data_IF_834466637750
#
_entry.id   IF_834466637750
#
_cell.length_a   1.000
_cell.length_b   1.000
_cell.length_c   1.000
_cell.angle_alpha   90.00
_cell.angle_beta   90.00
_cell.angle_gamma   90.00
#
_symmetry.space_group_name_H-M   'P 1'
#
loop_
_entity.id
_entity.type
_entity.pdbx_description
1 polymer ?
#
# COMPACT_ATOMS: atom_id res chain seq x y z
N UNK A 1 -29.33 -0.73 14.33
CA UNK A 1 -29.83 -2.10 14.00
C UNK A 1 -29.30 -2.74 15.23
N UNK A 2 -29.42 -3.35 16.24
CA UNK A 2 -28.90 -3.55 17.31
C UNK A 2 -29.31 -5.90 17.35
N UNK A 3 -28.32 -6.34 17.42
CA UNK A 3 -28.60 -7.46 17.97
C UNK A 3 -28.31 -7.94 19.40
N UNK A 4 -29.53 -8.18 20.07
CA UNK A 4 -28.69 -8.36 21.59
C UNK A 4 -29.73 -9.92 21.59
N UNK A 5 -28.61 -11.12 21.71
CA UNK A 5 -28.44 -11.95 21.89
C UNK A 5 -29.36 -12.34 23.43
N UNK A 6 -30.88 -13.51 23.20
CA UNK A 6 -31.22 -13.74 24.36
C UNK A 6 -30.54 -14.75 25.17
N UNK A 7 -30.23 -14.06 25.93
CA UNK A 7 -29.55 -15.24 27.35
C UNK A 7 -30.63 -15.36 27.89
N UNK A 8 -31.03 -17.07 27.76
CA UNK A 8 -31.83 -17.77 28.33
C UNK A 8 -31.24 -18.35 29.80
N UNK A 9 -32.13 -17.91 30.90
CA UNK A 9 -31.47 -18.11 32.28
C UNK A 9 -32.12 -19.43 32.00
N UNK A 10 -30.88 -20.50 32.07
CA UNK A 10 -30.67 -21.53 32.73
C UNK A 10 -31.23 -21.49 34.06
N UNK A 11 -32.28 -21.29 35.14
CA UNK A 11 -32.54 -21.26 36.17
C UNK A 11 -32.85 -22.80 36.30
N UNK A 12 -31.92 -23.75 36.50
CA UNK A 12 -31.90 -25.33 36.66
C UNK A 12 -32.87 -25.25 38.18
N UNK A 13 -34.10 -26.08 38.05
CA UNK A 13 -35.00 -26.36 39.30
C UNK A 13 -34.51 -27.28 40.05
N UNK A 14 -33.79 -26.60 41.29
CA UNK A 14 -33.21 -27.54 42.03
C UNK A 14 -34.34 -27.53 43.06
N UNK A 15 -35.64 -27.86 42.85
CA UNK A 15 -36.94 -28.49 43.50
C UNK A 15 -37.72 -29.48 43.09
N UNK A 16 -37.15 -30.59 43.13
CA UNK A 16 -37.83 -31.79 43.02
C UNK A 16 -37.29 -32.92 44.07
N UNK A 17 -36.84 -32.73 45.04
CA UNK A 17 -36.50 -33.92 45.87
C UNK A 17 -37.79 -34.39 46.40
N UNK A 18 -39.03 -35.20 45.84
CA UNK A 18 -39.90 -35.78 45.88
C UNK A 18 -39.45 -36.44 47.53
N UNK A 19 -39.84 -36.60 48.54
CA UNK A 19 -39.89 -37.25 49.41
C UNK A 19 -40.78 -38.78 48.82
N UNK A 20 -39.93 -39.89 48.42
CA UNK A 20 -40.27 -41.37 48.08
C UNK A 20 -40.53 -41.18 49.33
N UNK A 21 -42.07 -41.70 49.53
CA UNK A 21 -42.89 -42.59 50.72
C UNK A 21 -42.62 -43.67 50.27
N UNK A 22 -41.72 -44.70 51.13
CA UNK A 22 -41.67 -46.09 50.74
C UNK A 22 -42.69 -46.58 51.35
N UNK A 23 -43.83 -46.69 50.28
CA UNK A 23 -44.96 -47.90 50.17
C UNK A 23 -44.55 -49.13 50.16
N UNK A 24 -45.00 -49.67 51.01
CA UNK A 24 -44.67 -51.27 51.47
C UNK A 24 -45.19 -52.09 50.56
N UNK A 25 -43.96 -52.40 49.62
CA UNK A 25 -44.28 -53.43 48.69
C UNK A 25 -43.48 -54.04 48.19
N UNK A 26 -43.06 -55.08 48.45
CA UNK A 26 -42.30 -56.67 48.16
C UNK A 26 -40.66 -56.37 47.94
N UNK A 27 -39.69 -56.88 49.08
CA UNK A 27 -38.35 -56.82 49.02
C UNK A 27 -37.78 -57.99 47.52
N UNK A 28 -37.86 -57.09 46.49
CA UNK A 28 -37.20 -57.36 45.35
C UNK A 28 -35.70 -57.09 45.50
N UNK A 29 -34.96 -57.60 45.42
CA UNK A 29 -32.87 -57.56 45.83
C UNK A 29 -32.75 -56.63 44.54
N UNK A 30 -32.62 -55.88 44.53
CA UNK A 30 -31.93 -54.75 43.34
C UNK A 30 -30.56 -55.19 44.26
N UNK A 31 -30.07 -55.87 42.88
CA UNK A 31 -28.01 -56.18 43.34
C UNK A 31 -27.05 -54.97 43.52
N UNK A 32 -26.64 -54.93 44.63
CA UNK A 32 -25.58 -53.95 44.93
C UNK A 32 -24.56 -53.87 43.68
N UNK A 33 -24.58 -54.43 42.53
CA UNK A 33 -23.77 -53.99 41.76
C UNK A 33 -24.42 -53.32 40.46
N UNK A 34 -25.43 -53.10 40.60
CA UNK A 34 -26.73 -52.18 39.67
C UNK A 34 -26.40 -50.83 40.09
N UNK A 35 -26.25 -50.22 41.82
CA UNK A 35 -26.13 -48.90 41.92
C UNK A 35 -24.40 -48.89 41.75
N UNK A 36 -23.75 -49.81 41.85
CA UNK A 36 -22.32 -49.37 41.37
C UNK A 36 -22.44 -49.17 40.27
N UNK A 37 -22.86 -49.73 39.18
CA UNK A 37 -22.66 -49.57 37.62
C UNK A 37 -23.27 -47.80 37.23
N UNK A 38 -24.39 -47.79 37.90
CA UNK A 38 -25.54 -46.42 37.78
C UNK A 38 -24.61 -45.15 38.25
N UNK A 39 -24.07 -45.69 39.48
CA UNK A 39 -22.37 -44.66 39.78
C UNK A 39 -21.39 -44.34 39.41
N UNK A 40 -21.02 -45.02 38.67
CA UNK A 40 -19.85 -45.14 37.74
C UNK A 40 -20.35 -44.86 36.21
N UNK A 41 -21.11 -44.42 35.94
CA UNK A 41 -21.82 -44.30 35.05
C UNK A 41 -21.88 -42.53 34.76
N UNK A 42 -22.59 -42.61 35.58
CA UNK A 42 -23.10 -40.26 36.72
C UNK A 42 -21.36 -40.27 36.53
N UNK A 43 -19.94 -40.69 37.02
CA UNK A 43 -19.10 -40.01 37.33
C UNK A 43 -18.04 -40.12 35.56
N UNK A 44 -18.67 -41.35 35.15
CA UNK A 44 -18.08 -40.74 33.38
C UNK A 44 -18.73 -39.86 32.64
N UNK A 45 -20.37 -39.65 33.03
CA UNK A 45 -20.68 -38.14 32.52
C UNK A 45 -20.40 -37.47 32.71
N UNK A 46 -19.97 -36.72 34.26
CA UNK A 46 -19.35 -35.83 34.63
C UNK A 46 -18.24 -35.86 34.04
N UNK A 47 -17.10 -36.58 34.18
CA UNK A 47 -15.62 -36.58 33.34
C UNK A 47 -15.49 -36.19 31.86
N UNK A 48 -16.77 -36.77 31.50
CA UNK A 48 -16.75 -36.10 30.14
C UNK A 48 -17.67 -34.80 29.53
N UNK A 49 -18.59 -34.41 30.80
CA UNK A 49 -19.08 -32.90 30.94
C UNK A 49 -18.09 -31.52 30.93
N UNK A 50 -17.12 -32.43 31.99
CA UNK A 50 -16.14 -31.24 32.25
C UNK A 50 -14.66 -31.13 31.96
N UNK A 51 -14.74 -32.27 30.33
CA UNK A 51 -13.79 -32.21 29.54
C UNK A 51 -14.54 -31.43 28.48
N UNK A 52 -15.61 -31.66 28.09
CA UNK A 52 -16.65 -30.47 27.09
C UNK A 52 -16.13 -28.87 27.02
N UNK A 53 -16.45 -29.30 28.75
CA UNK A 53 -16.59 -27.57 29.62
C UNK A 53 -15.04 -26.60 28.88
N UNK A 54 -13.91 -27.57 29.21
CA UNK A 54 -12.71 -27.28 28.67
C UNK A 54 -12.05 -27.27 27.99
N UNK A 55 -13.16 -27.82 26.66
CA UNK A 55 -12.65 -27.52 25.52
C UNK A 55 -13.33 -26.33 24.92
N UNK A 56 -14.90 -26.31 25.34
CA UNK A 56 -15.77 -24.45 25.02
C UNK A 56 -14.50 -23.68 25.63
N UNK A 57 -14.11 -23.49 26.37
CA UNK A 57 -13.50 -22.51 27.09
C UNK A 57 -12.26 -22.46 26.68
N UNK A 58 -11.55 -22.77 26.12
CA UNK A 58 -10.47 -23.18 25.28
C UNK A 58 -10.45 -22.57 23.79
N UNK A 59 -11.69 -23.08 22.92
CA UNK A 59 -12.03 -22.56 21.58
C UNK A 59 -12.84 -21.09 22.48
N UNK A 60 -13.70 -20.74 23.14
CA UNK A 60 -13.83 -19.25 23.15
C UNK A 60 -12.40 -18.36 23.24
N UNK A 61 -11.40 -18.41 24.26
CA UNK A 61 -10.28 -17.91 24.34
C UNK A 61 -9.57 -17.82 22.98
N UNK A 62 -9.39 -18.95 22.35
CA UNK A 62 -8.93 -18.89 20.62
C UNK A 62 -9.76 -17.89 19.52
N UNK A 63 -11.06 -17.68 20.12
CA UNK A 63 -11.84 -17.06 19.17
C UNK A 63 -11.79 -15.78 19.62
N UNK A 64 -11.37 -15.59 20.95
CA UNK A 64 -11.23 -14.14 21.73
C UNK A 64 -10.03 -13.66 20.74
N UNK A 65 -9.04 -14.43 20.76
CA UNK A 65 -7.99 -13.91 20.22
C UNK A 65 -7.59 -13.51 18.76
N UNK A 66 -8.51 -14.23 18.07
CA UNK A 66 -8.37 -14.38 16.43
C UNK A 66 -8.66 -13.10 16.49
N UNK A 67 -10.12 -12.90 17.03
CA UNK A 67 -11.35 -11.83 16.89
C UNK A 67 -10.23 -10.05 17.46
N UNK A 68 -9.44 -10.68 18.34
CA UNK A 68 -8.17 -9.01 18.60
C UNK A 68 -7.72 -9.28 17.63
N UNK A 69 -6.70 -10.06 17.20
CA UNK A 69 -5.73 -10.07 15.62
C UNK A 69 -6.21 -9.48 14.23
N UNK A 70 -7.54 -10.04 14.06
CA UNK A 70 -8.80 -9.43 13.12
C UNK A 70 -8.81 -7.99 13.34
N UNK A 71 -9.45 -7.11 14.39
CA UNK A 71 -9.07 -6.28 14.70
C UNK A 71 -8.13 -4.95 14.88
N UNK A 72 -6.93 -5.55 15.33
CA UNK A 72 -5.53 -5.21 14.55
C UNK A 72 -5.00 -5.34 12.85
N UNK A 73 -5.31 -6.58 12.41
CA UNK A 73 -5.07 -6.13 11.35
C UNK A 73 -5.90 -5.34 9.92
N UNK A 74 -7.21 -4.77 10.83
CA UNK A 74 -8.23 -3.87 10.14
C UNK A 74 -7.66 -2.64 10.51
N UNK A 75 -6.95 -2.73 11.44
CA UNK A 75 -6.35 -1.42 11.53
C UNK A 75 -5.02 -0.52 10.82
N UNK A 76 -4.22 -1.50 10.64
CA UNK A 76 -3.34 -1.61 10.37
C UNK A 76 -3.38 -1.60 8.69
N UNK A 77 -4.46 -1.97 7.89
CA UNK A 77 -5.32 -1.84 6.57
C UNK A 77 -5.52 -0.65 6.18
N UNK A 78 -6.47 0.15 7.31
CA UNK A 78 -7.09 1.36 7.31
C UNK A 78 -5.81 2.42 7.45
N UNK A 79 -4.84 2.16 8.70
CA UNK A 79 -3.44 3.22 8.38
C UNK A 79 -2.80 2.90 6.94
N UNK A 80 -2.81 1.59 6.42
CA UNK A 80 -1.77 1.86 4.72
C UNK A 80 -2.50 2.25 4.15
N UNK A 81 -4.52 1.96 3.37
CA UNK A 81 -5.47 2.78 2.76
C UNK A 81 -4.56 4.58 2.47
N UNK A 82 -4.98 5.34 4.12
CA UNK A 82 -4.73 6.71 4.33
C UNK A 82 -3.27 6.87 4.05
N UNK A 83 -2.35 6.21 3.77
CA UNK A 83 -0.93 6.40 3.42
C UNK A 83 -0.64 6.54 1.80
N UNK A 84 -1.54 5.29 0.98
CA UNK A 84 -1.45 4.55 -0.24
C UNK A 84 -2.13 6.15 -0.86
N UNK A 85 -2.97 6.57 -0.35
CA UNK A 85 -3.75 7.78 -0.74
C UNK A 85 -3.41 9.26 -0.71
N UNK A 86 -1.88 9.51 0.90
CA UNK A 86 -1.23 10.32 0.65
C UNK A 86 -0.26 10.30 -0.18
N UNK A 87 0.45 9.11 -0.45
CA UNK A 87 1.67 8.85 -1.88
C UNK A 87 0.53 9.10 -3.05
N UNK A 88 -0.43 8.92 -3.24
CA UNK A 88 -0.91 8.82 -4.89
C UNK A 88 -1.10 10.61 -5.42
N UNK A 89 -1.68 11.10 -3.89
CA UNK A 89 -1.76 12.74 -4.09
C UNK A 89 -0.31 13.12 -3.91
N UNK A 90 0.72 12.76 -3.49
CA UNK A 90 1.98 13.59 -3.53
C UNK A 90 2.72 13.32 -5.22
N UNK A 91 2.52 12.21 -5.67
CA UNK A 91 2.75 11.81 -6.67
C UNK A 91 2.04 12.48 -7.90
N UNK A 92 0.69 12.44 -7.92
CA UNK A 92 -0.02 13.40 -8.71
C UNK A 92 0.62 15.31 -8.56
N UNK A 93 0.49 15.48 -7.44
CA UNK A 93 1.49 16.80 -7.61
C UNK A 93 2.89 16.90 -8.15
N UNK A 94 3.63 16.28 -7.72
CA UNK A 94 4.83 16.30 -8.72
C UNK A 94 4.91 15.97 -9.85
N UNK A 95 3.96 15.14 -10.02
CA UNK A 95 3.74 15.10 -12.02
C UNK A 95 3.72 16.44 -12.32
N UNK A 96 2.40 16.73 -12.41
CA UNK A 96 2.20 17.97 -12.42
C UNK A 96 3.01 19.28 -12.67
N UNK A 97 3.49 19.00 -11.29
CA UNK A 97 4.21 20.42 -10.93
C UNK A 97 5.71 19.92 -12.04
N UNK A 98 6.26 18.72 -12.37
CA UNK A 98 7.11 18.61 -13.52
C UNK A 98 6.68 18.78 -14.94
N UNK A 99 5.52 18.65 -14.81
CA UNK A 99 5.20 19.11 -16.40
C UNK A 99 4.63 20.32 -16.65
N UNK A 100 4.35 21.37 -15.94
CA UNK A 100 4.68 22.53 -15.52
C UNK A 100 6.08 23.42 -15.97
N UNK A 101 6.85 22.91 -15.24
CA UNK A 101 8.24 22.82 -15.49
C UNK A 101 8.90 22.89 -17.18
N UNK A 102 8.90 21.72 -17.78
CA UNK A 102 8.94 21.29 -18.71
C UNK A 102 8.39 22.01 -19.97
N UNK A 103 6.85 22.33 -19.80
CA UNK A 103 6.40 23.12 -20.86
C UNK A 103 6.65 24.46 -20.89
N UNK A 104 7.30 25.37 -19.74
CA UNK A 104 7.86 26.18 -19.21
C UNK A 104 8.98 26.50 -20.11
N UNK A 105 9.82 25.80 -19.62
CA UNK A 105 11.41 25.35 -20.50
C UNK A 105 11.13 25.36 -21.97
N UNK A 106 10.50 24.83 -23.06
CA UNK A 106 10.22 24.04 -24.24
C UNK A 106 9.60 26.12 -24.67
N UNK A 107 8.85 26.57 -23.99
CA UNK A 107 8.30 28.10 -23.97
C UNK A 107 9.61 29.04 -24.29
N UNK A 108 10.48 28.94 -23.17
CA UNK A 108 11.55 29.62 -22.93
C UNK A 108 12.83 29.35 -24.05
N UNK A 109 12.68 28.08 -24.58
CA UNK A 109 13.72 27.51 -25.70
C UNK A 109 13.05 28.35 -27.18
N UNK A 110 11.85 28.25 -27.21
CA UNK A 110 11.03 28.80 -28.32
C UNK A 110 11.01 30.41 -28.63
N UNK A 111 11.30 30.81 -27.49
CA UNK A 111 11.91 32.42 -27.50
C UNK A 111 12.84 33.01 -27.45
N UNK A 112 13.96 31.88 -26.95
CA UNK A 112 15.23 32.28 -27.48
C UNK A 112 15.47 31.98 -28.74
N UNK A 113 14.93 31.17 -29.39
CA UNK A 113 15.55 30.72 -30.82
C UNK A 113 14.87 31.84 -31.50
N UNK A 114 13.40 32.12 -31.51
CA UNK A 114 13.16 33.27 -32.36
C UNK A 114 14.16 34.72 -31.81
N UNK A 115 14.83 35.17 -30.43
CA UNK A 115 15.05 35.82 -30.28
C UNK A 115 16.39 35.80 -30.79
N UNK A 116 17.23 34.67 -31.06
CA UNK A 116 18.21 34.65 -32.12
C UNK A 116 18.21 34.72 -33.47
N UNK A 117 17.43 34.47 -34.07
CA UNK A 117 17.11 34.71 -35.37
C UNK A 117 16.64 35.98 -35.60
N UNK A 118 15.91 37.22 -34.66
CA UNK A 118 15.93 38.24 -34.63
C UNK A 118 17.43 39.11 -35.18
N UNK A 119 17.97 38.71 -33.98
CA UNK A 119 19.56 39.35 -33.54
C UNK A 119 20.08 39.01 -35.30
N UNK A 120 20.37 37.67 -35.23
CA UNK A 120 20.82 37.37 -36.75
C UNK A 120 20.58 37.98 -37.60
N UNK A 121 19.00 38.21 -38.19
CA UNK A 121 18.61 39.26 -39.33
C UNK A 121 18.98 40.62 -39.16
N UNK A 122 19.01 41.10 -37.97
CA UNK A 122 19.36 42.66 -37.50
C UNK A 122 21.13 42.61 -37.95
N UNK A 123 21.83 42.01 -37.36
CA UNK A 123 23.03 42.13 -37.78
C UNK A 123 23.87 41.98 -39.31
N UNK A 124 23.25 40.70 -40.24
CA UNK A 124 22.76 40.75 -41.73
C UNK A 124 22.09 42.33 -41.83
N UNK A 125 21.43 42.60 -41.74
CA UNK A 125 20.99 43.91 -42.52
C UNK A 125 21.59 44.96 -42.26
N UNK A 126 22.44 45.32 -41.50
CA UNK A 126 23.46 46.21 -40.76
C UNK A 126 24.63 45.77 -41.45
N UNK A 127 24.96 44.52 -41.60
CA UNK A 127 26.03 44.38 -42.64
C UNK A 127 25.77 44.74 -44.31
N UNK A 128 24.73 44.68 -44.66
CA UNK A 128 24.50 45.15 -45.88
C UNK A 128 24.47 46.62 -46.06
N UNK A 129 23.98 47.47 -44.66
CA UNK A 129 24.26 48.80 -44.68
C UNK A 129 25.51 48.97 -44.89
N UNK A 130 26.66 48.85 -44.01
CA UNK A 130 27.64 48.96 -43.63
C UNK A 130 28.86 48.72 -45.11
N UNK A 131 28.48 47.65 -45.75
CA UNK A 131 28.81 47.31 -47.40
C UNK A 131 28.26 48.38 -48.11
N UNK A 132 27.69 49.08 -48.21
CA UNK A 132 27.14 49.83 -48.84
C UNK A 132 27.43 51.08 -48.80
N UNK A 133 28.31 51.40 -47.99
CA UNK A 133 28.49 52.58 -47.80
C UNK A 133 30.34 52.46 -47.38
N UNK A 134 30.76 51.13 -48.23
CA UNK A 134 32.07 51.15 -48.10
C UNK A 134 33.12 50.61 -46.92
N UNK A 135 32.33 50.28 -45.84
CA UNK A 135 32.78 49.51 -44.24
C UNK A 135 32.95 48.44 -44.46
N UNK A 136 34.02 48.31 -43.82
CA UNK A 136 34.88 46.58 -43.23
C UNK A 136 33.73 46.07 -42.87
N UNK A 137 33.66 44.60 -43.20
CA UNK A 137 32.69 43.67 -42.39
C UNK A 137 33.05 42.98 -41.44
N UNK A 138 34.50 43.22 -40.37
CA UNK A 138 35.01 42.77 -39.53
C UNK A 138 34.03 42.91 -38.35
N UNK A 139 33.36 43.88 -37.95
CA UNK A 139 32.43 44.39 -36.78
C UNK A 139 31.47 43.17 -36.53
N UNK A 140 30.71 42.83 -38.20
CA UNK A 140 29.61 42.26 -38.53
C UNK A 140 29.93 40.49 -38.30
N UNK A 141 31.28 40.73 -38.43
CA UNK A 141 31.99 38.85 -38.26
C UNK A 141 31.90 38.50 -36.19
N UNK A 142 32.42 40.06 -35.75
CA UNK A 142 32.21 39.88 -34.23
C UNK A 142 31.27 40.26 -33.84
N UNK A 143 30.11 40.54 -34.21
CA UNK A 143 28.70 40.56 -33.96
C UNK A 143 28.11 38.99 -33.72
N UNK A 144 28.43 38.32 -35.22
CA UNK A 144 28.20 36.66 -35.63
C UNK A 144 28.84 35.94 -34.46
N UNK A 145 30.25 36.56 -34.25
CA UNK A 145 31.03 35.24 -32.82
C UNK A 145 30.61 35.37 -32.20
N UNK A 146 30.05 36.81 -31.47
CA UNK A 146 29.54 37.07 -30.15
C UNK A 146 28.13 36.62 -30.11
N UNK A 147 26.82 36.20 -30.61
CA UNK A 147 25.99 35.18 -30.93
C UNK A 147 26.06 33.90 -30.49
N UNK A 148 27.56 33.41 -31.48
CA UNK A 148 27.51 32.13 -31.01
C UNK A 148 28.32 31.77 -29.83
N UNK A 149 28.86 32.50 -29.33
CA UNK A 149 29.12 32.60 -28.13
C UNK A 149 28.43 32.19 -27.09
N UNK A 150 27.14 32.92 -26.90
CA UNK A 150 25.81 33.03 -26.25
C UNK A 150 25.15 31.59 -26.34
N UNK A 151 25.06 31.24 -27.75
CA UNK A 151 24.21 30.29 -27.88
C UNK A 151 25.00 28.44 -28.18
N UNK A 152 26.20 28.65 -27.67
CA UNK A 152 27.23 27.46 -27.27
C UNK A 152 26.63 27.02 -25.97
N UNK A 153 26.64 28.13 -24.85
CA UNK A 153 26.60 27.31 -23.15
C UNK A 153 25.44 27.07 -23.25
N UNK A 154 23.77 27.66 -24.23
CA UNK A 154 22.63 27.19 -24.34
C UNK A 154 22.69 25.54 -24.99
N UNK A 155 23.56 25.61 -25.29
CA UNK A 155 23.61 24.12 -26.11
C UNK A 155 24.10 23.16 -25.45
N UNK A 156 25.02 23.42 -24.70
CA UNK A 156 25.77 22.70 -23.81
C UNK A 156 24.86 22.60 -22.44
N UNK A 157 24.10 22.96 -21.90
CA UNK A 157 23.15 22.58 -21.09
C UNK A 157 21.64 21.88 -21.43
N UNK A 158 21.69 22.22 -22.99
CA UNK A 158 20.79 21.20 -23.43
C UNK A 158 21.39 19.62 -23.38
N UNK A 159 22.41 20.10 -24.19
CA UNK A 159 23.13 18.09 -24.09
C UNK A 159 23.32 17.62 -22.45
N UNK A 160 23.76 18.67 -21.60
CA UNK A 160 23.54 17.86 -20.41
C UNK A 160 22.32 17.17 -19.74
N UNK A 161 21.39 18.45 -19.80
CA UNK A 161 19.83 17.98 -19.15
C UNK A 161 19.37 16.60 -20.06
N UNK A 162 19.44 16.70 -21.56
CA UNK A 162 19.34 15.47 -22.06
C UNK A 162 19.93 14.09 -21.75
N UNK A 163 21.49 14.37 -21.50
CA UNK A 163 22.25 13.00 -20.49
C UNK A 163 21.80 12.48 -20.00
N UNK A 164 21.14 13.48 -18.47
CA UNK A 164 20.48 13.46 -17.46
C UNK A 164 18.94 12.78 -17.15
N UNK A 165 18.49 13.09 -18.31
CA UNK A 165 17.33 12.30 -18.67
C UNK A 165 17.77 10.92 -19.01
N UNK A 166 18.26 10.48 -19.97
CA UNK A 166 19.27 9.13 -20.03
C UNK A 166 19.79 8.53 -19.19
N UNK A 167 20.16 9.04 -18.48
CA UNK A 167 20.89 7.88 -16.86
C UNK A 167 19.17 8.19 -16.09
N UNK A 168 18.20 9.38 -15.83
CA UNK A 168 17.42 8.98 -14.71
C UNK A 168 16.82 7.40 -15.68
N UNK A 169 16.40 7.17 -17.04
CA UNK A 169 15.71 6.56 -17.61
C UNK A 169 16.31 5.03 -17.04
N UNK A 170 17.28 5.28 -17.62
CA UNK A 170 18.20 4.06 -17.01
C UNK A 170 17.91 3.34 -15.80
N UNK A 171 18.03 4.47 -14.70
CA UNK A 171 18.02 3.65 -13.57
C UNK A 171 16.40 3.27 -13.20
N UNK A 172 15.25 3.93 -13.52
CA UNK A 172 14.09 3.36 -13.45
C UNK A 172 13.35 2.41 -13.98
N UNK A 173 14.27 2.10 -15.24
CA UNK A 173 14.13 0.48 -15.65
C UNK A 173 14.51 -0.76 -15.23
N UNK A 174 15.99 -0.16 -13.97
CA UNK A 174 16.73 -0.87 -13.00
C UNK A 174 15.60 -1.19 -12.11
N UNK A 175 14.96 -0.37 -11.64
CA UNK A 175 14.08 -0.54 -10.23
C UNK A 175 12.92 -1.41 -10.89
N UNK A 176 12.33 -1.10 -11.45
CA UNK A 176 11.57 -1.87 -12.40
C UNK A 176 11.78 -3.26 -12.48
N UNK A 177 12.69 -3.38 -13.34
CA UNK A 177 13.19 -5.04 -13.17
C UNK A 177 13.61 -5.66 -12.19
N UNK A 178 13.96 -4.82 -10.74
CA UNK A 178 14.29 -5.08 -9.57
C UNK A 178 12.70 -5.62 -8.94
N UNK A 179 11.87 -4.60 -8.78
CA UNK A 179 10.79 -4.78 -8.21
C UNK A 179 10.24 -6.43 -8.92
N UNK A 180 9.90 -6.39 -9.98
CA UNK A 180 9.44 -8.05 -10.83
C UNK A 180 9.78 -9.06 -10.27
N UNK A 181 11.58 -8.89 -10.08
CA UNK A 181 12.48 -10.06 -9.78
C UNK A 181 12.03 -10.59 -8.41
N UNK A 182 11.87 -9.44 -6.94
CA UNK A 182 10.93 -9.80 -5.97
C UNK A 182 9.82 -10.44 -5.72
N UNK A 183 9.02 -9.69 -6.87
CA UNK A 183 7.49 -10.44 -7.02
C UNK A 183 7.85 -12.31 -7.62
N UNK A 184 8.40 -11.84 -8.36
CA UNK A 184 9.09 -13.76 -8.95
C UNK A 184 9.31 -14.77 -8.01
N UNK A 185 10.07 -14.32 -6.58
CA UNK A 185 10.79 -14.89 -5.62
C UNK A 185 9.57 -14.99 -4.87
N UNK A 186 8.90 -14.27 -4.88
CA UNK A 186 7.53 -13.93 -3.56
C UNK A 186 6.95 -14.91 -4.34
N UNK A 187 6.46 -15.18 -5.38
CA UNK A 187 5.52 -16.35 -5.71
C UNK A 187 6.08 -17.70 -6.25
N UNK A 188 7.25 -17.96 -6.14
CA UNK A 188 8.12 -19.21 -5.93
C UNK A 188 8.03 -19.87 -4.59
N UNK A 189 8.13 -18.58 -3.44
CA UNK A 189 7.87 -19.10 -2.33
C UNK A 189 6.67 -19.77 -1.84
N UNK A 190 5.77 -18.87 -2.09
CA UNK A 190 4.37 -19.27 -2.00
C UNK A 190 3.55 -20.74 -2.31
N UNK A 191 4.37 -21.14 -3.56
CA UNK A 191 3.91 -22.33 -4.01
C UNK A 191 5.31 -23.63 -3.85
N UNK A 192 5.88 -23.39 -2.96
CA UNK A 192 6.70 -23.95 -2.33
C UNK A 192 6.73 -24.73 -0.79
N UNK A 193 5.10 -23.98 -0.55
CA UNK A 193 4.39 -24.10 1.03
C UNK A 193 3.26 -25.55 0.88
#
# INVERSE_FOLDING_TARGET
MQNKFHVLPYKIILNSIVPLTISKFHKKYVPKSLFSRERREVILLKDENDACTLHIHNLKARNMELLQKAQELMKSCEKLEKTERYNQKTIQIVCESFWEREEFVQRLKRRNSERKRLIERFVEEVGIIIARFGGSSNPVDDMHATIVSWTTTDAQEDKNHDSKKQDLLGQLEKLGSEQQFRLAQQQVLLRSK
#
